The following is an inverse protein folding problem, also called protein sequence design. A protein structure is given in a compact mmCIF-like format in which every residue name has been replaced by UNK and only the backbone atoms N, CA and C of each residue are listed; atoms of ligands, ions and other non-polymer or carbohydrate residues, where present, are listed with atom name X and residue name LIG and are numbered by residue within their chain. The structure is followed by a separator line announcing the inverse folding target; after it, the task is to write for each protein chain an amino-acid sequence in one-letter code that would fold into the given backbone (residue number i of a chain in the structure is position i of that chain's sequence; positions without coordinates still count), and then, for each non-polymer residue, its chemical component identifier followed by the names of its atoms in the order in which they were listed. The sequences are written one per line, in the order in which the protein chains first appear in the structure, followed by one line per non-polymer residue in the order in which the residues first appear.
data_IF_208407971076
#
_entry.id   IF_208407971076
#
_cell.length_a   1.000
_cell.length_b   1.000
_cell.length_c   1.000
_cell.angle_alpha   90.00
_cell.angle_beta   90.00
_cell.angle_gamma   90.00
#
_symmetry.space_group_name_H-M   'P 1'
#
loop_
_entity.id
_entity.type
_entity.pdbx_description
1 polymer ?
#
# COMPACT_ATOMS: atom_id res chain seq x y z
N UNK A 1 19.03 22.94 -1.15
CA UNK A 1 18.23 21.74 -1.82
C UNK A 1 16.58 21.90 -0.80
N UNK A 2 15.59 22.72 -0.90
CA UNK A 2 14.75 22.00 0.21
C UNK A 2 14.33 20.79 0.64
N UNK A 3 14.32 20.39 2.03
CA UNK A 3 14.26 19.14 2.50
C UNK A 3 12.90 19.00 3.35
N UNK A 4 12.02 18.03 2.51
CA UNK A 4 10.68 17.62 3.37
C UNK A 4 10.77 16.83 4.33
N UNK A 5 10.11 16.45 5.56
CA UNK A 5 10.42 15.04 6.36
C UNK A 5 8.90 14.98 5.91
N UNK A 6 8.77 13.10 6.12
CA UNK A 6 7.72 12.27 6.03
C UNK A 6 6.62 12.13 7.20
N UNK A 7 5.89 12.69 6.97
CA UNK A 7 4.70 12.90 8.10
C UNK A 7 4.79 11.67 8.93
N UNK A 8 5.01 9.98 8.19
CA UNK A 8 4.71 9.04 8.62
C UNK A 8 5.44 8.48 9.08
N UNK A 9 6.87 8.28 9.02
CA UNK A 9 8.28 8.33 9.31
C UNK A 9 9.08 9.29 9.97
N UNK A 10 9.29 10.30 9.54
CA UNK A 10 9.90 11.28 10.00
C UNK A 10 11.29 11.36 9.45
N UNK A 11 11.39 10.73 8.12
CA UNK A 11 12.99 10.80 7.29
C UNK A 11 12.42 12.26 6.51
N UNK A 12 14.08 12.91 6.66
CA UNK A 12 14.27 13.72 6.10
C UNK A 12 14.25 13.65 4.78
N UNK A 13 13.71 14.22 3.73
CA UNK A 13 14.44 13.73 2.10
C UNK A 13 13.94 14.88 1.37
N UNK A 14 14.45 15.01 0.07
CA UNK A 14 14.75 15.79 -0.98
C UNK A 14 13.56 16.10 -1.34
N UNK A 15 12.69 17.57 -1.32
CA UNK A 15 11.29 17.66 -1.88
C UNK A 15 10.98 16.93 -2.93
N UNK A 16 12.29 16.43 -4.23
CA UNK A 16 11.85 16.15 -5.11
C UNK A 16 11.38 14.99 -5.09
N UNK A 17 11.35 13.86 -4.35
CA UNK A 17 10.97 12.82 -4.15
C UNK A 17 9.51 12.82 -3.90
N UNK A 18 8.59 11.79 -4.99
CA UNK A 18 7.03 11.82 -4.75
C UNK A 18 6.70 10.69 -3.69
N UNK A 19 7.48 9.93 -3.41
CA UNK A 19 7.70 8.65 -2.02
C UNK A 19 8.03 8.90 -0.81
N UNK A 20 8.09 8.79 -0.06
CA UNK A 20 9.02 8.83 0.78
C UNK A 20 10.04 7.77 0.85
N UNK A 21 11.31 7.28 0.65
CA UNK A 21 12.14 5.92 0.18
C UNK A 21 12.02 4.94 1.73
N UNK A 22 11.70 5.06 2.82
CA UNK A 22 11.74 4.71 4.12
C UNK A 22 10.16 3.69 3.91
N UNK A 23 9.38 4.81 3.76
CA UNK A 23 7.81 3.90 4.66
C UNK A 23 6.85 3.94 3.41
N UNK A 24 7.11 4.71 1.77
CA UNK A 24 6.79 4.61 0.72
C UNK A 24 5.14 5.54 0.74
N UNK A 25 5.47 6.32 1.75
CA UNK A 25 4.48 7.21 1.82
C UNK A 25 4.26 8.56 0.49
N UNK A 26 3.27 8.62 0.07
CA UNK A 26 3.12 9.61 -1.35
C UNK A 26 2.81 10.96 -0.11
N UNK A 27 3.95 11.23 -1.05
CA UNK A 27 3.77 13.14 -0.71
C UNK A 27 2.65 13.93 -2.36
N UNK A 28 2.07 14.16 -1.61
CA UNK A 28 1.07 14.74 -2.71
C UNK A 28 1.81 15.71 -3.51
N UNK A 29 1.60 16.07 -4.59
CA UNK A 29 2.50 16.63 -5.19
C UNK A 29 2.73 18.14 -4.72
N UNK A 30 4.27 18.60 -4.94
CA UNK A 30 4.30 19.84 -4.46
C UNK A 30 3.25 21.12 -4.89
N UNK A 31 2.65 21.25 -5.86
CA UNK A 31 1.75 22.07 -6.44
C UNK A 31 0.07 21.98 -6.04
N UNK A 32 -0.08 21.67 -4.88
CA UNK A 32 -1.55 21.27 -4.31
C UNK A 32 -1.36 21.93 -3.17
N UNK A 33 -1.44 23.27 -3.08
CA UNK A 33 -1.80 24.07 -1.88
C UNK A 33 -2.90 23.23 -1.15
N UNK A 34 -2.31 22.84 0.37
CA UNK A 34 -2.93 21.87 0.76
C UNK A 34 -4.45 22.22 1.17
N UNK A 35 -4.49 23.31 1.45
CA UNK A 35 -5.82 24.27 1.95
C UNK A 35 -6.81 24.72 1.13
N UNK A 36 -6.36 24.57 0.06
CA UNK A 36 -7.44 25.63 -0.96
C UNK A 36 -8.34 24.92 -1.82
N UNK A 37 -8.48 23.49 -1.73
CA UNK A 37 -9.11 22.62 -2.46
C UNK A 37 -9.53 21.10 -1.68
N UNK A 38 -9.84 21.48 0.10
CA UNK A 38 -10.62 20.46 0.46
C UNK A 38 -12.05 21.49 0.69
N UNK A 39 -12.71 20.80 -0.43
CA UNK A 39 -14.10 20.76 0.52
C UNK A 39 -14.25 20.00 1.65
N UNK A 40 -15.31 21.16 2.64
CA UNK A 40 -15.46 20.58 4.03
C UNK A 40 -16.20 19.42 3.96
N UNK A 41 -16.82 19.01 3.06
CA UNK A 41 -17.76 17.51 3.16
C UNK A 41 -17.22 16.47 2.63
N UNK A 42 -15.41 16.78 2.40
CA UNK A 42 -14.90 15.12 1.49
C UNK A 42 -14.61 14.62 3.08
N UNK A 43 -15.19 13.89 3.58
CA UNK A 43 -14.66 12.66 4.56
C UNK A 43 -13.29 12.63 4.99
N UNK A 44 -12.65 12.96 6.27
CA UNK A 44 -11.48 12.27 6.59
C UNK A 44 -11.36 10.72 6.51
N UNK A 45 -10.67 10.19 5.61
CA UNK A 45 -10.40 8.81 5.43
C UNK A 45 -9.14 8.52 6.22
N UNK A 46 -9.20 7.59 7.09
CA UNK A 46 -7.52 7.56 7.82
C UNK A 46 -7.26 6.01 7.84
N UNK A 47 -5.98 5.98 7.60
CA UNK A 47 -5.81 4.35 6.85
C UNK A 47 -4.42 4.39 7.96
N UNK A 48 -4.92 2.81 8.31
CA UNK A 48 -3.70 2.23 9.35
C UNK A 48 -3.16 0.93 8.36
N UNK A 49 -2.19 0.68 8.78
CA UNK A 49 -1.30 -0.41 8.34
C UNK A 49 -1.36 -1.38 9.21
N UNK A 50 -1.68 -2.69 8.79
CA UNK A 50 -2.18 -3.95 9.86
C UNK A 50 -1.07 -5.39 9.52
N UNK A 51 -0.98 -5.38 8.08
CA UNK A 51 0.48 -6.04 7.37
C UNK A 51 1.51 -5.44 6.61
N UNK A 52 2.14 -6.37 6.48
CA UNK A 52 2.93 -6.48 5.15
C UNK A 52 3.83 -7.50 4.95
N UNK A 53 4.55 -7.81 3.52
CA UNK A 53 5.56 -8.52 3.03
C UNK A 53 6.55 -7.78 1.86
N UNK A 54 7.59 -8.49 2.16
CA UNK A 54 8.95 -7.79 0.60
C UNK A 54 8.95 -9.33 -0.11
N UNK A 55 8.65 -9.03 -0.96
CA UNK A 55 9.35 -10.25 -1.82
C UNK A 55 10.36 -9.89 -2.87
N UNK A 56 11.33 -10.55 -3.28
CA UNK A 56 12.56 -10.20 -3.70
C UNK A 56 12.15 -10.52 -4.70
N UNK A 57 13.20 -9.63 -5.63
CA UNK A 57 13.49 -9.89 -7.05
C UNK A 57 14.15 -11.25 -7.57
N UNK A 58 13.90 -11.73 -8.36
CA UNK A 58 14.18 -12.85 -9.30
C UNK A 58 16.32 -12.62 -9.67
N UNK A 59 15.83 -11.95 -10.53
CA UNK A 59 17.06 -10.92 -11.11
C UNK A 59 17.96 -10.04 -10.91
N UNK A 60 17.13 -8.93 -9.83
CA UNK A 60 18.31 -8.10 -9.00
C UNK A 60 18.15 -8.09 -7.31
N UNK A 61 18.96 -8.64 -6.77
CA UNK A 61 19.05 -8.90 -5.47
C UNK A 61 19.08 -7.84 -4.47
N UNK A 62 18.92 -6.38 -4.94
CA UNK A 62 18.84 -5.15 -4.46
C UNK A 62 17.75 -4.67 -4.33
N UNK A 63 16.89 -5.21 -5.57
CA UNK A 63 15.03 -5.02 -5.41
C UNK A 63 14.33 -6.05 -5.23
N UNK A 64 12.81 -4.96 -4.70
CA UNK A 64 12.02 -5.86 -3.97
C UNK A 64 10.54 -5.82 -4.00
N UNK A 65 9.55 -6.69 -4.28
CA UNK A 65 8.63 -5.60 -3.98
C UNK A 65 7.68 -5.96 -2.02
N UNK A 66 7.43 -4.45 -1.68
CA UNK A 66 6.78 -4.42 -0.59
C UNK A 66 5.18 -4.38 -0.91
N UNK A 67 4.58 -5.33 -0.32
CA UNK A 67 3.14 -5.30 -0.48
C UNK A 67 2.35 -4.87 1.53
N UNK A 68 1.72 -4.10 1.33
CA UNK A 68 1.44 -3.18 2.83
C UNK A 68 -0.14 -3.32 2.42
N UNK A 69 -0.57 -3.67 3.81
CA UNK A 69 -1.89 -3.57 3.90
C UNK A 69 -2.55 -2.79 4.71
N UNK A 70 -4.00 -2.00 4.57
CA UNK A 70 -4.25 -0.98 4.98
C UNK A 70 -5.96 -1.18 5.67
N UNK A 71 -6.10 -0.87 6.63
CA UNK A 71 -7.32 -0.64 6.83
C UNK A 71 -8.09 0.78 7.01
N UNK A 72 -8.80 1.16 6.09
CA UNK A 72 -9.43 2.21 6.29
C UNK A 72 -10.81 2.50 7.25
N UNK A 73 -10.57 3.82 7.15
CA UNK A 73 -11.89 4.72 7.97
C UNK A 73 -12.59 5.25 7.35
N UNK A 74 -13.41 5.31 6.87
CA UNK A 74 -14.35 6.71 6.39
C UNK A 74 -15.14 6.95 7.39
N UNK A 75 -15.88 8.16 7.89
CA UNK A 75 -16.80 8.58 8.22
C UNK A 75 -17.42 9.61 7.70
N UNK A 76 -18.89 8.86 7.20
CA UNK A 76 -19.92 9.63 6.40
C UNK A 76 -20.80 10.71 7.09
N UNK A 77 -21.10 12.08 7.26
CA UNK A 77 -21.76 12.34 7.57
C UNK A 77 -23.38 12.95 6.57
N UNK A 78 -24.12 12.33 7.51
CA UNK A 78 -25.24 12.54 7.19
C UNK A 78 -26.28 13.31 8.30
N UNK A 79 -27.53 14.13 7.66
CA UNK A 79 -28.10 14.54 8.61
C UNK A 79 -29.11 13.70 9.54
N UNK A 80 -28.86 12.32 9.60
CA UNK A 80 -29.50 11.32 10.81
C UNK A 80 -28.10 10.89 11.34
N UNK A 81 -27.35 11.37 11.11
CA UNK A 81 -25.81 10.87 12.19
C UNK A 81 -24.49 10.48 11.32
N UNK A 82 -23.84 10.35 11.84
CA UNK A 82 -22.54 9.73 11.02
C UNK A 82 -22.10 8.34 11.17
N UNK A 83 -21.71 7.83 10.11
CA UNK A 83 -21.62 6.70 10.07
C UNK A 83 -19.68 5.77 9.34
N UNK A 84 -19.32 5.20 9.48
CA UNK A 84 -18.30 4.53 9.76
C UNK A 84 -17.88 3.75 8.70
N UNK A 85 -17.70 4.17 7.57
CA UNK A 85 -17.91 3.07 6.59
C UNK A 85 -15.99 2.06 6.73
N UNK A 86 -15.81 0.64 6.94
CA UNK A 86 -14.68 -0.01 7.32
C UNK A 86 -13.95 -0.03 5.53
N UNK A 87 -13.10 0.31 5.23
CA UNK A 87 -12.60 -0.94 3.79
C UNK A 87 -11.15 -0.96 4.32
N UNK A 88 -10.67 -2.12 3.02
CA UNK A 88 -9.37 -2.27 2.87
C UNK A 88 -8.62 -1.86 1.38
N UNK A 89 -7.23 -1.30 1.34
CA UNK A 89 -6.50 -1.10 0.32
C UNK A 89 -5.27 -1.92 0.75
N UNK A 90 -4.56 -1.94 -0.85
CA UNK A 90 -3.47 -2.87 -0.77
C UNK A 90 -2.66 -2.11 -1.42
N UNK A 91 -1.63 -1.47 -1.08
CA UNK A 91 -0.23 -0.87 -1.31
C UNK A 91 1.60 -1.67 -2.04
N UNK A 92 1.31 -1.42 -3.05
CA UNK A 92 2.15 -2.01 -3.99
C UNK A 92 2.96 -1.08 -3.74
N UNK A 93 4.68 -1.88 -3.42
CA UNK A 93 5.86 -0.71 -3.74
C UNK A 93 7.09 -1.22 -4.03
N UNK A 94 7.44 -0.65 -5.01
CA UNK A 94 8.65 -1.54 -6.08
C UNK A 94 9.99 -0.84 -5.09
N UNK A 95 10.48 -0.89 -4.84
CA UNK A 95 12.18 -0.72 -4.46
C UNK A 95 13.74 -1.27 -4.90
N UNK A 96 14.44 -0.43 -4.77
CA UNK A 96 16.05 -0.57 -5.47
C UNK A 96 16.89 0.01 -4.72
N UNK A 97 18.13 -0.13 -4.54
CA UNK A 97 18.92 0.30 -3.85
C UNK A 97 18.40 1.60 -2.69
N UNK A 98 17.59 0.85 -2.07
CA UNK A 98 16.92 1.51 -0.51
C UNK A 98 15.95 2.49 -1.13
N UNK A 99 15.36 2.78 -2.29
CA UNK A 99 14.22 3.64 -2.57
C UNK A 99 13.29 3.34 -3.39
N UNK A 100 12.22 3.37 -2.87
CA UNK A 100 10.63 3.75 -3.76
C UNK A 100 11.39 3.89 -4.99
N UNK A 101 11.24 3.23 -5.89
CA UNK A 101 10.96 3.86 -6.98
C UNK A 101 9.10 3.74 -7.77
N UNK A 102 8.37 3.09 -7.22
CA UNK A 102 7.09 3.13 -8.03
C UNK A 102 6.23 3.00 -6.87
N UNK A 103 4.86 3.39 -6.76
CA UNK A 103 3.88 2.64 -5.42
C UNK A 103 2.69 3.09 -6.21
N UNK A 104 1.53 1.66 -6.29
CA UNK A 104 0.90 1.76 -6.87
C UNK A 104 -0.31 1.48 -5.14
N UNK A 105 -1.39 2.13 -5.17
CA UNK A 105 -2.41 1.39 -3.99
C UNK A 105 -3.76 1.15 -5.11
N UNK A 106 -3.78 -0.35 -4.68
CA UNK A 106 -5.19 -0.78 -4.96
C UNK A 106 -6.43 -0.61 -4.13
N UNK A 107 -8.05 -0.65 -4.44
CA UNK A 107 -8.35 -0.62 -3.10
C UNK A 107 -8.62 -2.24 -3.30
N UNK A 108 -9.59 -2.92 -1.90
CA UNK A 108 -9.53 -4.60 -1.68
C UNK A 108 -10.24 -5.35 -2.25
N UNK A 109 -11.12 -4.55 -3.56
CA UNK A 109 -11.90 -5.05 -4.86
C UNK A 109 -11.03 -5.37 -5.79
N UNK A 110 -9.64 -4.53 -6.03
CA UNK A 110 -9.21 -4.49 -7.42
C UNK A 110 -7.70 -5.81 -6.77
N UNK A 111 -7.51 -5.53 -5.53
CA UNK A 111 -6.43 -6.59 -4.85
C UNK A 111 -6.79 -8.00 -4.93
N UNK A 112 -8.16 -8.00 -4.71
CA UNK A 112 -8.63 -9.99 -4.52
C UNK A 112 -8.58 -10.42 -5.97
N UNK A 113 -9.00 -9.15 -7.30
CA UNK A 113 -8.85 -9.94 -8.43
C UNK A 113 -8.07 -10.22 -8.98
N UNK A 114 -6.77 -9.04 -8.81
CA UNK A 114 -5.40 -9.39 -8.83
C UNK A 114 -4.51 -10.61 -8.52
N UNK A 115 -4.90 -11.25 -7.56
CA UNK A 115 -4.66 -12.12 -6.15
C UNK A 115 -6.08 -13.68 -6.84
N UNK A 116 -6.91 -13.25 -7.19
CA UNK A 116 -7.46 -14.72 -8.17
C UNK A 116 -7.17 -14.78 -9.38
N UNK A 117 -6.84 -13.67 -10.21
CA UNK A 117 -6.04 -13.93 -11.52
C UNK A 117 -4.66 -15.00 -11.70
N UNK A 118 -3.50 -14.38 -10.73
CA UNK A 118 -2.48 -14.52 -10.47
C UNK A 118 -2.72 -16.17 -10.23
N UNK A 119 -3.53 -16.41 -9.29
CA UNK A 119 -3.78 -17.87 -8.55
C UNK A 119 -4.21 -19.21 -9.38
N UNK A 120 -5.26 -18.23 -10.48
CA UNK A 120 -5.61 -19.36 -11.65
C UNK A 120 -4.46 -19.01 -12.78
N UNK A 121 -3.97 -18.49 -12.91
CA UNK A 121 -2.53 -18.58 -13.68
C UNK A 121 -1.63 -19.49 -13.49
N UNK A 122 -0.96 -19.12 -12.07
CA UNK A 122 -0.42 -20.35 -11.44
C UNK A 122 -0.78 -22.01 -11.68
N UNK A 123 -2.08 -22.07 -11.59
CA UNK A 123 -2.94 -22.98 -11.24
C UNK A 123 -2.22 -23.65 -9.71
N UNK A 124 -2.89 -25.16 -9.24
CA UNK A 124 -2.38 -25.43 -7.82
C UNK A 124 -1.20 -25.31 -7.87
N UNK A 125 -0.69 -25.03 -6.50
CA UNK A 125 0.92 -25.00 -6.22
C UNK A 125 1.14 -26.67 -5.39
N UNK A 126 2.03 -26.87 -6.54
CA UNK A 126 2.74 -28.33 -5.87
C UNK A 126 3.09 -28.35 -4.37
N UNK A 127 4.30 -27.64 -4.51
CA UNK A 127 4.39 -27.02 -2.77
C UNK A 127 3.58 -28.01 -1.53
N UNK A 128 2.26 -26.99 -2.24
CA UNK A 128 1.36 -27.66 -1.28
C UNK A 128 0.78 -28.92 -1.25
N UNK A 129 0.73 -29.45 -2.05
CA UNK A 129 0.40 -30.69 -2.32
C UNK A 129 0.93 -32.13 -1.83
N UNK A 130 2.86 -31.42 -1.68
CA UNK A 130 3.73 -32.11 -0.89
C UNK A 130 3.29 -32.09 0.80
N UNK A 131 2.63 -31.12 1.14
CA UNK A 131 2.39 -31.30 2.11
C UNK A 131 1.41 -31.07 2.68
N UNK A 132 0.38 -31.57 1.95
CA UNK A 132 -1.10 -32.53 2.28
C UNK A 132 -1.17 -34.53 2.10
N UNK A 133 0.33 -34.60 1.98
CA UNK A 133 0.28 -36.12 1.83
C UNK A 133 0.83 -36.59 3.23
N UNK A 134 0.00 -37.68 3.68
CA UNK A 134 0.01 -38.00 4.63
C UNK A 134 1.31 -38.89 5.31
N UNK A 135 1.91 -38.42 6.05
CA UNK A 135 3.44 -38.93 6.35
C UNK A 135 2.53 -40.40 6.69
N UNK A 136 2.64 -41.69 5.56
CA UNK A 136 2.81 -43.18 5.61
C UNK A 136 3.90 -43.34 6.33
N UNK A 137 3.98 -43.36 7.64
CA UNK A 137 5.38 -44.31 8.20
C UNK A 137 4.80 -45.88 8.08
#
# INVERSE_FOLDING_TARGET
MPKVFCPQCRLSQPAAHRFCPRCGYTFLSSGAKPAAGRHPEQPAKTSRFFAGVRVADTDLPSAFLRVSCYRDEQVIHSPEGSVAVPGHHVRFSVWSDAEARCVISLPEIEARALIEFVSEELGPSEVGAELDQPLIS
#
